data_IF_510915733950
#
_entry.id   IF_510915733950
#
_cell.length_a   1.000
_cell.length_b   1.000
_cell.length_c   1.000
_cell.angle_alpha   90.00
_cell.angle_beta   90.00
_cell.angle_gamma   90.00
#
_symmetry.space_group_name_H-M   'P 1'
#
loop_
_entity.id
_entity.type
_entity.pdbx_description
1 polymer ?
#
# COMPACT_ATOMS: atom_id res chain seq x y z
N UNK A 1 -29.09 -8.88 49.30
CA UNK A 1 -28.93 -7.81 47.74
C UNK A 1 -27.38 -6.74 47.68
N UNK A 2 -27.29 -6.11 48.26
CA UNK A 2 -25.59 -5.23 48.15
C UNK A 2 -24.20 -6.20 48.01
N UNK A 3 -24.31 -7.49 47.92
CA UNK A 3 -23.18 -8.15 48.18
C UNK A 3 -23.32 -8.30 46.46
N UNK A 4 -24.30 -8.78 45.94
CA UNK A 4 -24.75 -9.48 44.86
C UNK A 4 -24.36 -8.48 43.78
N UNK A 5 -25.01 -7.42 44.21
CA UNK A 5 -24.93 -6.32 43.07
C UNK A 5 -23.24 -5.80 42.77
N UNK A 6 -22.49 -5.78 44.18
CA UNK A 6 -20.85 -5.61 43.82
C UNK A 6 -20.26 -6.94 43.38
N UNK A 7 -20.51 -7.68 43.23
CA UNK A 7 -20.14 -9.03 42.04
C UNK A 7 -20.28 -8.52 40.82
N UNK A 8 -21.47 -8.55 40.61
CA UNK A 8 -22.06 -8.40 39.07
C UNK A 8 -20.64 -6.98 38.67
N UNK A 9 -21.02 -5.72 39.20
CA UNK A 9 -20.07 -4.68 39.03
C UNK A 9 -18.58 -4.73 38.63
N UNK A 10 -18.21 -5.88 39.63
CA UNK A 10 -16.56 -6.26 39.81
C UNK A 10 -16.27 -7.23 38.14
N UNK A 11 -17.63 -8.30 38.05
CA UNK A 11 -17.53 -9.44 37.00
C UNK A 11 -17.48 -7.99 35.23
N UNK A 12 -17.83 -7.32 35.20
CA UNK A 12 -18.49 -6.24 34.34
C UNK A 12 -16.91 -4.97 34.00
N UNK A 13 -16.64 -4.80 34.87
CA UNK A 13 -15.22 -3.92 35.44
C UNK A 13 -13.88 -5.02 34.36
N UNK A 14 -14.19 -6.11 35.02
CA UNK A 14 -12.95 -7.13 34.69
C UNK A 14 -13.42 -7.09 33.12
N UNK A 15 -14.64 -7.76 32.90
CA UNK A 15 -14.81 -7.99 31.44
C UNK A 15 -14.23 -6.78 30.28
N UNK A 16 -14.24 -5.78 30.58
CA UNK A 16 -13.55 -4.46 29.98
C UNK A 16 -12.18 -4.63 29.77
N UNK A 17 -11.43 -4.92 30.81
CA UNK A 17 -10.14 -4.77 30.63
C UNK A 17 -9.48 -5.71 29.06
N UNK A 18 -10.24 -7.13 29.09
CA UNK A 18 -9.81 -7.88 27.88
C UNK A 18 -9.79 -7.45 26.44
N UNK A 19 -10.68 -6.24 25.99
CA UNK A 19 -9.98 -5.52 24.75
C UNK A 19 -9.33 -4.51 24.78
N UNK A 20 -7.89 -5.05 24.97
CA UNK A 20 -6.21 -4.84 24.32
C UNK A 20 -6.53 -5.06 22.79
N UNK A 21 -6.94 -3.41 22.06
CA UNK A 21 -6.25 -3.35 20.80
C UNK A 21 -4.83 -3.58 20.61
N UNK A 22 -4.37 -4.47 20.05
CA UNK A 22 -3.03 -4.22 19.91
C UNK A 22 -2.88 -3.34 18.94
N UNK A 23 -2.29 -2.14 18.65
CA UNK A 23 -2.42 -0.82 18.17
C UNK A 23 -1.33 -1.47 17.32
N UNK A 24 -1.67 -2.00 16.17
CA UNK A 24 -0.24 -1.80 14.74
C UNK A 24 0.56 -0.92 14.59
N UNK A 25 1.53 -0.92 15.10
CA UNK A 25 2.98 0.00 14.87
C UNK A 25 3.25 0.79 13.75
N UNK A 26 3.30 1.32 13.31
CA UNK A 26 4.27 1.71 12.06
C UNK A 26 5.30 1.20 11.55
N UNK A 27 6.08 0.79 10.79
CA UNK A 27 7.15 0.67 10.64
C UNK A 27 7.92 1.41 9.74
N UNK A 28 9.28 2.09 10.45
CA UNK A 28 9.81 3.43 9.69
C UNK A 28 10.13 2.80 8.68
N UNK A 29 10.79 1.76 7.77
CA UNK A 29 10.96 1.42 7.00
C UNK A 29 10.30 1.55 5.73
N UNK A 30 8.68 1.28 6.53
CA UNK A 30 7.42 1.29 5.32
C UNK A 30 7.47 2.97 5.15
N UNK A 31 7.70 3.67 6.28
CA UNK A 31 7.52 5.07 6.08
C UNK A 31 8.88 5.94 5.25
N UNK A 32 9.63 5.48 5.05
CA UNK A 32 10.91 5.73 4.34
C UNK A 32 10.33 5.47 2.56
N UNK A 33 9.99 4.31 2.62
CA UNK A 33 9.85 3.99 1.44
C UNK A 33 8.95 4.37 0.56
N UNK A 34 7.57 4.41 1.74
CA UNK A 34 6.35 5.31 1.34
C UNK A 34 6.89 7.32 0.53
N UNK A 35 7.28 7.42 1.43
CA UNK A 35 8.07 9.01 1.28
C UNK A 35 8.90 9.05 0.14
N UNK A 36 9.48 7.85 -0.29
CA UNK A 36 10.16 8.16 -1.39
C UNK A 36 9.71 7.81 -2.56
N UNK A 37 8.67 7.34 -2.72
CA UNK A 37 7.80 6.48 -4.06
C UNK A 37 6.46 7.04 -3.92
N UNK A 38 6.12 7.85 -3.34
CA UNK A 38 4.90 8.56 -3.32
C UNK A 38 4.25 9.52 -4.44
N UNK A 39 5.54 10.04 -4.54
CA UNK A 39 5.44 11.12 -5.90
C UNK A 39 5.23 10.44 -7.36
N UNK A 40 5.83 9.10 -7.37
CA UNK A 40 5.87 8.52 -8.58
C UNK A 40 4.41 7.74 -8.65
N UNK A 41 4.05 7.61 -7.54
CA UNK A 41 2.93 6.21 -7.68
C UNK A 41 1.37 7.76 -7.86
N UNK A 42 1.95 8.87 -7.27
CA UNK A 42 0.78 9.75 -7.80
C UNK A 42 0.92 10.21 -8.91
N UNK A 43 1.94 10.16 -9.58
CA UNK A 43 1.90 10.48 -11.05
C UNK A 43 1.52 9.25 -12.17
N UNK A 44 1.95 8.24 -11.57
CA UNK A 44 1.71 6.85 -12.34
C UNK A 44 -0.35 6.71 -12.44
N UNK A 45 -0.66 7.26 -11.20
CA UNK A 45 -2.46 7.43 -11.07
C UNK A 45 -2.51 8.28 -11.73
N UNK A 46 -2.60 9.56 -12.55
CA UNK A 46 -2.63 10.65 -13.13
C UNK A 46 -3.31 10.09 -14.50
N UNK A 47 -1.45 9.34 -14.61
CA UNK A 47 -1.15 8.94 -16.03
C UNK A 47 -1.96 6.87 -16.51
N UNK A 48 -2.14 6.60 -15.59
CA UNK A 48 -2.82 5.18 -15.97
C UNK A 48 -4.28 5.03 -15.00
N UNK A 49 -4.25 5.85 -14.27
CA UNK A 49 -6.15 5.70 -13.69
C UNK A 49 -5.58 4.27 -12.57
N UNK A 50 -4.72 4.30 -11.87
CA UNK A 50 -4.45 2.92 -10.80
C UNK A 50 -4.16 3.50 -9.61
N UNK A 51 -4.98 3.42 -8.72
CA UNK A 51 -5.33 4.18 -6.92
C UNK A 51 -3.76 4.52 -6.51
N UNK A 52 -2.85 5.33 -6.12
CA UNK A 52 -1.42 5.93 -5.81
C UNK A 52 -1.40 4.89 -4.30
N UNK A 53 -2.45 4.82 -3.41
CA UNK A 53 -2.88 3.92 -2.47
C UNK A 53 -2.18 2.45 -2.76
N UNK A 54 -3.11 1.66 -3.84
CA UNK A 54 -2.81 0.63 -4.31
C UNK A 54 -1.09 0.44 -4.65
N UNK A 55 -0.70 1.22 -5.65
CA UNK A 55 0.83 1.12 -6.57
C UNK A 55 1.63 1.20 -4.96
N UNK A 56 1.11 1.73 -3.81
CA UNK A 56 2.46 2.49 -2.91
C UNK A 56 2.05 1.08 -2.03
N UNK A 57 1.03 0.26 -2.23
CA UNK A 57 0.75 -1.17 -0.79
C UNK A 57 1.70 -1.96 -1.67
N UNK A 58 1.09 -2.45 -3.02
CA UNK A 58 2.01 -3.06 -3.90
C UNK A 58 3.67 -3.10 -3.93
N UNK A 59 4.06 -1.82 -4.06
CA UNK A 59 5.52 -1.77 -3.78
C UNK A 59 5.97 -2.19 -2.77
N UNK A 60 5.66 -1.97 -1.77
CA UNK A 60 5.78 -1.82 -0.67
C UNK A 60 5.76 -3.56 0.06
N UNK A 61 4.49 -4.30 -0.41
CA UNK A 61 4.53 -5.79 -0.70
C UNK A 61 5.74 -6.77 -1.02
N UNK A 62 5.54 -6.21 -2.47
CA UNK A 62 6.15 -7.23 -3.49
C UNK A 62 7.65 -6.62 -3.07
N UNK A 63 8.13 -5.41 -2.73
CA UNK A 63 9.43 -5.37 -2.79
C UNK A 63 10.34 -5.75 -1.36
N UNK A 64 9.60 -5.71 -0.50
CA UNK A 64 9.82 -5.67 1.40
C UNK A 64 10.09 -4.18 1.02
N UNK A 65 9.64 -3.28 0.94
CA UNK A 65 9.94 -1.92 1.02
C UNK A 65 10.90 -1.28 0.49
N UNK A 66 11.52 -2.45 -0.53
CA UNK A 66 12.44 -1.87 -1.38
C UNK A 66 13.75 -2.79 -0.81
N UNK A 67 13.88 -3.51 0.22
CA UNK A 67 14.60 -4.65 0.74
C UNK A 67 14.59 -5.52 0.25
N UNK A 68 14.18 -5.96 -0.45
CA UNK A 68 14.36 -7.79 -1.22
C UNK A 68 15.47 -7.31 -2.01
N UNK A 69 16.05 -8.95 -1.83
CA UNK A 69 17.50 -9.02 -3.32
C UNK A 69 16.87 -8.71 -4.50
N UNK A 70 16.16 -9.17 -5.37
CA UNK A 70 15.58 -9.42 -5.98
C UNK A 70 15.14 -7.25 -6.49
N UNK A 71 14.51 -6.77 -5.48
CA UNK A 71 14.29 -5.62 -5.36
C UNK A 71 15.46 -4.55 -6.13
N UNK A 72 16.67 -4.78 -5.06
CA UNK A 72 17.79 -4.28 -4.78
C UNK A 72 18.61 -4.72 -6.26
N UNK A 73 18.67 -5.53 -6.62
CA UNK A 73 19.51 -6.26 -8.04
C UNK A 73 19.36 -5.25 -9.34
N UNK A 74 17.64 -5.36 -9.22
CA UNK A 74 17.00 -5.01 -10.75
C UNK A 74 16.48 -3.82 -10.36
N UNK A 75 15.81 -3.00 -9.25
CA UNK A 75 15.19 -1.98 -9.25
C UNK A 75 13.90 -2.52 -9.68
N UNK A 76 13.18 -3.70 -9.87
CA UNK A 76 11.92 -4.18 -9.82
C UNK A 76 11.03 -4.41 -8.20
N UNK A 77 10.28 -3.05 -8.33
CA UNK A 77 9.32 -3.31 -7.23
C UNK A 77 8.30 -3.76 -7.14
N UNK A 78 7.92 -4.56 -8.15
CA UNK A 78 6.98 -5.34 -7.93
C UNK A 78 6.75 -6.77 -8.91
N UNK A 79 7.73 -7.14 -8.81
CA UNK A 79 8.11 -8.88 -8.89
C UNK A 79 8.06 -8.89 -10.49
N UNK A 80 7.83 -8.42 -11.55
CA UNK A 80 6.94 -8.27 -12.84
C UNK A 80 8.76 -9.57 -13.29
N UNK A 81 7.94 -11.03 -13.96
CA UNK A 81 8.60 -11.83 -14.02
C UNK A 81 8.81 -11.55 -15.77
N UNK A 82 9.42 -12.33 -16.30
CA UNK A 82 10.01 -11.75 -18.15
C UNK A 82 9.12 -12.29 -18.43
N UNK A 83 8.59 -12.08 -19.76
CA UNK A 83 7.18 -12.71 -20.55
C UNK A 83 7.39 -11.97 -22.04
N UNK A 84 6.64 -12.75 -22.94
CA UNK A 84 6.33 -12.40 -24.59
C UNK A 84 7.23 -11.50 -24.66
N UNK A 85 6.89 -10.35 -24.67
CA UNK A 85 7.62 -9.22 -25.83
C UNK A 85 8.78 -8.07 -25.34
N UNK A 86 9.06 -8.64 -23.67
CA UNK A 86 10.39 -7.78 -22.96
C UNK A 86 11.18 -8.21 -23.37
N UNK A 87 11.52 -7.09 -23.96
CA UNK A 87 13.66 -7.08 -24.39
C UNK A 87 14.32 -6.76 -23.21
N UNK A 88 13.71 -6.02 -22.90
CA UNK A 88 14.92 -5.14 -21.65
C UNK A 88 15.45 -6.00 -20.57
N UNK A 89 16.47 -5.26 -19.53
CA UNK A 89 17.46 -5.95 -18.90
C UNK A 89 16.44 -7.09 -18.07
N UNK A 90 17.10 -8.45 -17.91
CA UNK A 90 17.13 -9.74 -17.10
C UNK A 90 17.61 -9.72 -15.86
N UNK A 91 17.12 -10.39 -14.59
CA UNK A 91 18.30 -10.85 -13.44
C UNK A 91 17.07 -12.10 -13.46
N UNK A 92 18.03 -12.96 -13.35
CA UNK A 92 17.73 -14.71 -12.58
C UNK A 92 17.74 -14.53 -11.38
N UNK A 93 16.48 -15.12 -10.49
CA UNK A 93 16.09 -14.75 -9.18
C UNK A 93 15.16 -15.95 -8.46
N UNK A 94 15.63 -16.85 -7.92
CA UNK A 94 14.32 -17.94 -7.61
C UNK A 94 13.28 -17.50 -5.95
N UNK A 95 12.11 -17.34 -6.77
CA UNK A 95 10.66 -17.26 -6.42
C UNK A 95 10.27 -18.54 -5.80
N UNK A 96 8.92 -18.25 -6.91
CA UNK A 96 7.90 -19.86 -7.29
C UNK A 96 8.32 -20.85 -7.18
N UNK A 97 9.35 -20.77 -8.21
CA UNK A 97 10.58 -21.40 -8.90
C UNK A 97 12.12 -21.01 -8.98
N UNK A 98 12.98 -22.16 -9.35
CA UNK A 98 14.02 -22.33 -9.42
C UNK A 98 14.92 -21.48 -10.78
N UNK A 99 15.42 -20.24 -10.72
CA UNK A 99 15.82 -19.51 -11.87
C UNK A 99 15.10 -18.80 -12.62
N UNK A 100 13.95 -18.45 -11.98
CA UNK A 100 13.06 -17.81 -12.62
C UNK A 100 13.65 -16.27 -13.33
N UNK A 101 13.16 -15.72 -14.23
CA UNK A 101 13.67 -14.79 -15.01
C UNK A 101 12.68 -13.59 -14.33
N UNK A 102 13.61 -12.27 -14.31
CA UNK A 102 12.65 -11.07 -13.95
C UNK A 102 13.07 -9.85 -14.64
N UNK A 103 12.23 -8.52 -14.85
CA UNK A 103 12.67 -7.67 -15.51
C UNK A 103 13.59 -6.92 -14.45
N UNK A 104 14.23 -6.38 -15.35
CA UNK A 104 15.40 -5.32 -14.84
C UNK A 104 15.16 -3.99 -15.19
N UNK A 105 15.79 -3.06 -14.19
CA UNK A 105 15.10 -1.52 -14.79
C UNK A 105 16.07 -0.31 -14.37
N UNK A 106 16.52 0.15 -15.04
CA UNK A 106 17.71 1.51 -14.85
C UNK A 106 17.30 2.30 -13.13
N UNK A 107 16.29 2.66 -13.18
CA UNK A 107 15.52 2.96 -12.35
C UNK A 107 14.16 2.58 -11.68
N UNK A 108 14.14 2.63 -9.88
CA UNK A 108 12.58 2.32 -9.65
C UNK A 108 11.68 2.44 -10.46
N UNK A 109 11.05 4.60 -10.77
CA UNK A 109 10.39 4.76 -11.54
C UNK A 109 9.93 3.70 -13.25
N UNK A 110 10.59 2.77 -13.82
CA UNK A 110 11.02 2.44 -14.89
C UNK A 110 9.99 1.05 -14.62
N UNK A 111 9.90 0.42 -13.19
CA UNK A 111 9.75 -0.54 -12.55
C UNK A 111 7.82 -0.31 -12.31
N UNK A 112 8.01 1.27 -12.13
CA UNK A 112 6.41 1.64 -11.11
C UNK A 112 5.52 1.95 -13.01
N UNK A 113 6.25 2.37 -13.89
CA UNK A 113 5.67 3.03 -14.82
C UNK A 113 5.19 1.38 -15.55
N UNK A 114 5.84 0.89 -15.71
CA UNK A 114 5.85 -1.29 -16.27
C UNK A 114 4.80 -1.74 -15.35
N UNK A 115 4.63 -1.24 -14.06
CA UNK A 115 4.10 -2.02 -13.30
C UNK A 115 2.20 -1.25 -13.89
N UNK A 116 2.12 -0.20 -13.81
CA UNK A 116 1.06 0.80 -14.69
C UNK A 116 0.77 0.04 -15.83
N UNK A 117 1.83 0.06 -16.74
CA UNK A 117 1.13 -0.87 -18.36
C UNK A 117 0.80 -2.13 -18.04
N UNK A 118 1.55 -3.04 -17.22
CA UNK A 118 0.81 -4.59 -17.29
C UNK A 118 -0.26 -4.55 -16.77
N UNK A 119 -0.62 -3.47 -15.89
CA UNK A 119 -2.47 -3.55 -15.27
C UNK A 119 -2.93 -2.98 -16.56
N UNK A 120 -2.74 -2.03 -16.80
CA UNK A 120 -3.85 -1.39 -17.93
C UNK A 120 -3.70 -2.03 -19.23
N UNK A 121 -2.78 -3.28 -19.76
CA UNK A 121 -2.66 -3.60 -21.23
C UNK A 121 -3.26 -5.13 -20.92
N UNK A 122 -3.49 -5.57 -19.79
CA UNK A 122 -3.95 -6.69 -19.53
C UNK A 122 -5.27 -6.92 -18.97
N UNK A 123 -6.58 -8.11 -19.84
CA UNK A 123 -7.87 -8.08 -20.13
C UNK A 123 -8.41 -8.08 -18.94
N UNK A 124 -7.80 -9.31 -18.14
CA UNK A 124 -8.07 -9.98 -16.73
C UNK A 124 -8.08 -8.74 -16.08
N UNK A 125 -7.86 -7.41 -15.72
CA UNK A 125 -8.02 -6.39 -15.01
C UNK A 125 -8.60 -5.33 -15.44
N UNK A 126 -9.27 -5.16 -16.45
CA UNK A 126 -9.70 -4.21 -17.18
C UNK A 126 -10.79 -3.66 -16.63
N UNK A 127 -11.77 -4.69 -15.93
CA UNK A 127 -12.99 -4.59 -15.19
C UNK A 127 -12.29 -3.47 -13.60
N UNK A 128 -10.85 -3.31 -13.62
CA UNK A 128 -11.11 -2.78 -12.03
C UNK A 128 -10.73 -1.30 -12.65
N UNK A 129 -10.61 -1.01 -13.99
CA UNK A 129 -10.86 0.48 -14.16
C UNK A 129 -12.08 1.29 -14.09
N UNK A 130 -13.18 0.40 -14.15
CA UNK A 130 -14.77 0.72 -13.84
C UNK A 130 -15.03 1.26 -12.34
N UNK A 131 -14.45 0.67 -11.37
CA UNK A 131 -14.20 1.20 -9.94
C UNK A 131 -13.87 2.55 -10.04
N UNK A 132 -14.23 3.25 -9.13
CA UNK A 132 -13.65 4.73 -8.61
C UNK A 132 -12.13 4.92 -8.06
N UNK A 133 -11.32 6.09 -8.31
CA UNK A 133 -9.98 5.95 -7.95
C UNK A 133 -9.80 6.12 -6.33
N UNK A 134 -10.72 6.10 -5.62
CA UNK A 134 -11.12 6.28 -4.38
C UNK A 134 -10.98 4.59 -3.93
N UNK A 135 -11.65 3.65 -4.98
CA UNK A 135 -12.30 2.80 -4.11
C UNK A 135 -10.92 1.66 -4.36
N UNK A 136 -9.96 1.98 -3.19
CA UNK A 136 -8.82 1.25 -2.87
C UNK A 136 -9.30 -0.44 -2.63
N UNK A 137 -11.02 -0.81 -1.91
CA UNK A 137 -10.49 -1.98 -1.13
C UNK A 137 -11.42 -2.53 -2.66
N UNK A 138 -12.27 -2.00 -3.33
CA UNK A 138 -12.51 -2.92 -4.54
C UNK A 138 -11.16 -3.08 -5.21
N UNK A 139 -10.31 -1.91 -5.76
CA UNK A 139 -9.62 -2.86 -6.43
C UNK A 139 -8.24 -3.82 -5.67
N UNK A 140 -8.08 -3.97 -4.39
CA UNK A 140 -7.55 -4.92 -3.88
C UNK A 140 -7.89 -6.35 -3.99
N UNK A 141 -9.22 -6.44 -3.78
CA UNK A 141 -10.05 -7.58 -3.95
C UNK A 141 -10.25 -7.98 -5.47
N UNK A 142 -10.28 -7.05 -6.24
CA UNK A 142 -10.49 -7.14 -7.78
C UNK A 142 -8.97 -7.32 -7.94
N UNK A 143 -8.07 -7.27 -7.55
CA UNK A 143 -6.67 -7.50 -8.03
C UNK A 143 -6.25 -9.22 -7.80
N UNK A 144 -6.57 -9.44 -6.29
CA UNK A 144 -6.64 -10.76 -5.82
C UNK A 144 -7.52 -11.81 -6.98
N UNK A 145 -8.95 -11.17 -7.16
CA UNK A 145 -9.89 -12.09 -7.76
C UNK A 145 -9.29 -12.24 -8.99
N UNK A 146 -8.39 -11.62 -10.20
CA UNK A 146 -8.16 -11.16 -11.30
C UNK A 146 -6.36 -11.97 -11.16
N UNK A 147 -6.26 -12.58 -10.22
CA UNK A 147 -5.16 -13.54 -9.95
C UNK A 147 -3.69 -12.81 -10.12
N UNK A 148 -3.36 -11.75 -9.35
CA UNK A 148 -1.96 -11.17 -9.29
C UNK A 148 -1.32 -11.47 -8.36
N UNK A 149 -1.85 -12.10 -7.63
CA UNK A 149 -1.00 -13.31 -6.63
C UNK A 149 -1.66 -14.14 -6.44
N UNK A 150 -1.20 -14.95 -5.61
CA UNK A 150 -1.62 -16.66 -5.05
C UNK A 150 -2.27 -16.36 -4.35
N UNK A 151 -1.41 -15.46 -2.52
CA UNK A 151 -1.79 -15.71 -1.58
C UNK A 151 -3.66 -15.33 -1.25
N UNK A 152 -4.10 -16.42 -0.64
CA UNK A 152 -5.55 -15.78 -0.43
C UNK A 152 -6.11 -14.33 0.32
N UNK A 153 -4.78 -14.21 1.04
CA UNK A 153 -5.12 -13.07 2.00
C UNK A 153 -4.61 -11.69 1.71
N UNK A 154 -4.33 -11.94 0.12
CA UNK A 154 -3.58 -10.93 -0.43
C UNK A 154 -4.17 -9.60 -0.50
N UNK A 155 -5.56 -9.22 -0.77
CA UNK A 155 -6.50 -8.42 -0.68
C UNK A 155 -6.43 -7.40 0.54
N UNK A 156 -6.17 -8.23 1.83
CA UNK A 156 -6.78 -7.71 3.03
C UNK A 156 -5.40 -7.20 3.51
N UNK A 157 -4.13 -7.63 2.69
CA UNK A 157 -2.87 -7.25 3.03
C UNK A 157 -2.53 -6.11 2.80
N UNK A 158 -3.13 -6.14 1.31
CA UNK A 158 -3.03 -4.74 0.77
C UNK A 158 -3.95 -3.56 1.97
N UNK A 159 -4.92 -3.89 1.97
CA UNK A 159 -6.02 -3.05 2.92
C UNK A 159 -5.52 -2.51 3.90
N UNK A 160 -4.70 -3.11 5.05
CA UNK A 160 -4.45 -3.23 5.52
C UNK A 160 -3.04 -1.97 5.85
N UNK A 161 -2.41 -2.34 5.41
CA UNK A 161 -1.39 -1.76 4.44
C UNK A 161 -1.64 -0.08 4.32
N UNK A 162 -2.48 0.22 3.23
CA UNK A 162 -3.05 1.19 3.03
C UNK A 162 -3.85 2.11 3.75
N UNK A 163 -4.73 1.24 4.86
CA UNK A 163 -5.35 1.99 6.16
C UNK A 163 -4.69 2.45 7.52
N UNK A 164 -3.20 1.37 7.60
CA UNK A 164 -2.19 1.55 9.07
C UNK A 164 -1.47 2.95 8.58
N UNK A 165 -1.08 2.88 7.20
CA UNK A 165 0.03 4.32 6.56
C UNK A 165 -1.17 5.55 5.83
N UNK A 166 -2.34 5.52 5.71
CA UNK A 166 -3.21 6.27 5.49
C UNK A 166 -2.91 6.76 3.80
N UNK A 167 -2.31 5.26 3.34
CA UNK A 167 -2.13 5.97 1.98
C UNK A 167 -3.37 6.30 0.78
N UNK A 168 -4.85 5.60 1.17
CA UNK A 168 -5.60 6.07 0.34
C UNK A 168 -5.97 8.11 0.73
N UNK A 169 -5.22 8.81 1.22
CA UNK A 169 -5.34 10.21 0.81
C UNK A 169 -4.44 10.70 -0.19
N UNK A 170 -3.88 9.93 -0.92
CA UNK A 170 -3.05 9.84 -2.11
C UNK A 170 -3.28 9.93 -3.42
N UNK A 171 -4.97 9.08 -2.79
CA UNK A 171 -6.12 8.88 -3.95
C UNK A 171 -6.40 10.50 -4.26
N UNK A 172 -7.19 10.96 -3.36
CA UNK A 172 -7.74 12.47 -3.35
C UNK A 172 -6.70 13.54 -4.06
N UNK A 173 -7.66 14.55 -4.60
CA UNK A 173 -6.91 16.30 -4.89
C UNK A 173 -6.34 16.77 -3.58
N UNK A 174 -7.36 16.55 -2.38
CA UNK A 174 -7.04 17.40 -0.92
C UNK A 174 -5.49 16.65 -0.55
N UNK A 175 -5.81 15.10 -0.12
CA UNK A 175 -4.43 14.32 0.12
C UNK A 175 -3.07 14.36 -0.89
N UNK A 176 -3.23 14.80 -2.10
CA UNK A 176 -2.25 15.50 -2.79
C UNK A 176 -1.80 16.43 -2.79
N UNK A 177 -2.21 17.31 -2.43
CA UNK A 177 -2.29 19.05 -1.76
C UNK A 177 -1.23 19.18 -0.90
N UNK A 178 -1.83 18.11 0.53
CA UNK A 178 -1.45 18.22 1.71
C UNK A 178 -0.30 17.59 1.75
N UNK A 179 0.43 16.18 0.89
CA UNK A 179 1.55 15.65 0.68
C UNK A 179 2.42 16.93 -0.03
N UNK A 180 2.40 17.91 -0.86
CA UNK A 180 3.25 18.99 -0.99
C UNK A 180 3.27 20.18 0.16
N UNK A 181 2.67 20.31 0.83
CA UNK A 181 2.62 20.94 1.91
C UNK A 181 3.25 20.38 2.75
N UNK A 182 3.12 19.34 3.47
CA UNK A 182 3.99 18.71 4.58
C UNK A 182 4.52 17.66 3.58
N UNK A 183 5.71 17.55 3.30
CA UNK A 183 6.83 17.32 2.20
C UNK A 183 7.66 15.98 3.42
N UNK A 184 7.83 16.31 5.31
CA UNK A 184 8.67 15.46 5.82
C UNK A 184 7.44 14.88 6.99
N UNK A 185 7.37 13.27 6.77
CA UNK A 185 6.16 12.74 7.63
C UNK A 185 6.92 12.21 8.91
N UNK A 186 8.03 12.48 8.84
CA UNK A 186 9.19 12.84 10.44
C UNK A 186 9.25 14.07 11.17
N UNK A 187 8.62 14.90 10.68
CA UNK A 187 8.29 16.54 11.56
C UNK A 187 7.26 16.13 12.33
N UNK A 188 7.54 15.94 13.68
CA UNK A 188 6.84 15.90 14.95
C UNK A 188 5.56 16.88 14.67
N UNK A 189 4.09 16.04 14.39
CA UNK A 189 2.78 17.15 14.53
C UNK A 189 3.41 18.32 15.92
N UNK A 190 3.95 19.65 15.54
CA UNK A 190 3.58 20.42 16.38
C UNK A 190 2.18 20.70 16.56
N UNK A 191 1.94 20.95 17.98
CA UNK A 191 0.85 20.83 18.87
C UNK A 191 0.01 22.16 17.92
N UNK A 192 0.15 22.90 16.99
CA UNK A 192 -0.67 24.25 16.30
C UNK A 192 -0.74 23.68 15.05
N UNK A 193 -0.50 21.98 14.34
CA UNK A 193 -1.36 21.40 13.50
C UNK A 193 -2.72 20.47 13.58
N UNK A 194 -2.51 20.59 15.19
CA UNK A 194 -3.84 19.89 15.54
C UNK A 194 -5.07 20.77 15.46
N UNK A 195 -5.13 22.67 15.72
CA UNK A 195 -5.89 23.62 15.70
C UNK A 195 -6.16 23.46 13.68
N UNK A 196 -5.02 23.01 13.49
CA UNK A 196 -5.72 23.29 11.66
C UNK A 196 -6.84 22.16 11.05
N UNK A 197 -6.50 20.86 11.80
CA UNK A 197 -7.24 20.00 11.01
C UNK A 197 -8.47 20.13 11.96
N UNK A 198 -8.82 20.32 12.89
CA UNK A 198 -10.15 21.40 13.54
C UNK A 198 -10.98 22.30 12.67
N UNK A 199 -10.35 22.85 12.25
CA UNK A 199 -11.15 23.79 11.35
C UNK A 199 -11.52 23.57 9.85
N UNK A 200 -11.26 22.28 9.59
CA UNK A 200 -11.76 21.53 8.38
C UNK A 200 -13.24 20.95 8.63
N UNK A 201 -13.31 20.90 9.63
CA UNK A 201 -14.40 20.18 9.98
C UNK A 201 -15.75 20.46 10.76
N UNK A 202 -16.00 22.08 9.86
CA UNK A 202 -16.99 23.13 10.43
C UNK A 202 -17.72 23.26 9.20
#
# INVERSE_FOLDING_TARGET
>A
MKTTLRYIIIVVLCGFCLFTTQAQTRNRQYEEYIHKYKDIAVEEMKRYRIPASITLAQGLLESGAGKSALSRKSNNHFGIKCGGDWTGRTVRYDDDARNECFRAYKHPRDSYEDHSKFLKGRSRYAFLFKLKITDYKGWAHGLKKAGYATDPRYAYRLIDIIELYDLHKFDTRDGIKWMKEFPNPHQPYLANDLLYLSLIHI
#
